data_IF_042246410128
#
_entry.id   IF_042246410128
#
_cell.length_a   1.000
_cell.length_b   1.000
_cell.length_c   1.000
_cell.angle_alpha   90.00
_cell.angle_beta   90.00
_cell.angle_gamma   90.00
#
_symmetry.space_group_name_H-M   'P 1'
#
loop_
_entity.id
_entity.type
_entity.pdbx_description
1 polymer ?
#
# COMPACT_ATOMS: atom_id res chain seq x y z
N UNK A 1 15.53 8.73 -1.76
CA UNK A 1 15.39 6.98 -1.31
C UNK A 1 15.49 6.25 -2.31
N UNK A 2 16.28 5.52 -1.92
CA UNK A 2 16.70 4.10 -3.13
C UNK A 2 15.97 2.90 -2.83
N UNK A 3 15.20 2.38 -3.57
CA UNK A 3 14.27 1.36 -3.40
C UNK A 3 15.27 0.03 -4.48
N UNK A 4 14.86 -1.07 -4.20
CA UNK A 4 15.60 -1.71 -5.19
C UNK A 4 15.02 -3.48 -4.87
N UNK A 5 14.53 -4.31 -5.52
CA UNK A 5 14.67 -5.53 -4.87
C UNK A 5 16.06 -6.34 -4.79
N UNK A 6 16.50 -6.60 -3.65
CA UNK A 6 17.16 -7.73 -3.41
C UNK A 6 16.98 -8.98 -3.89
N UNK A 7 17.86 -9.12 -4.81
CA UNK A 7 17.61 -10.88 -5.51
C UNK A 7 18.55 -11.87 -4.33
N UNK A 8 19.62 -11.20 -4.47
CA UNK A 8 20.55 -12.33 -3.57
C UNK A 8 21.08 -12.29 -2.20
N UNK A 9 19.77 -11.50 -1.44
CA UNK A 9 19.61 -11.42 0.21
C UNK A 9 20.53 -10.98 0.87
N UNK A 10 21.27 -9.89 0.50
CA UNK A 10 22.60 -9.47 1.39
C UNK A 10 21.97 -7.94 1.61
N UNK A 11 20.83 -7.36 1.72
CA UNK A 11 20.58 -6.31 2.30
C UNK A 11 20.59 -5.07 1.97
N UNK A 12 22.10 -5.13 0.63
CA UNK A 12 22.39 -3.81 0.18
C UNK A 12 22.50 -3.74 -1.37
N UNK A 13 21.80 -2.46 -1.91
CA UNK A 13 22.54 -2.12 -3.24
C UNK A 13 23.63 -1.89 -3.34
N UNK A 14 24.34 -2.70 -3.72
CA UNK A 14 25.95 -2.49 -4.39
C UNK A 14 25.79 -2.26 -5.68
N UNK A 15 24.66 -1.69 -6.08
CA UNK A 15 25.03 -1.71 -8.05
C UNK A 15 25.65 -3.44 -8.58
N UNK A 16 25.33 -4.40 -7.95
CA UNK A 16 25.51 -5.60 -8.77
C UNK A 16 24.55 -5.66 -9.53
N UNK A 17 24.62 -6.85 -10.97
CA UNK A 17 23.65 -7.21 -11.90
C UNK A 17 22.32 -8.16 -10.94
N UNK A 18 22.60 -8.45 -9.33
CA UNK A 18 21.65 -9.10 -9.29
C UNK A 18 20.55 -8.16 -8.48
N UNK A 19 20.62 -6.92 -8.11
CA UNK A 19 20.16 -6.31 -7.24
C UNK A 19 18.83 -5.43 -8.63
N UNK A 20 17.50 -5.37 -8.51
CA UNK A 20 16.94 -4.79 -9.40
C UNK A 20 16.46 -2.97 -8.90
N UNK A 21 16.89 -2.20 -9.46
CA UNK A 21 16.57 -0.66 -9.39
C UNK A 21 14.92 -0.89 -9.62
N UNK A 22 14.66 -0.13 -8.42
CA UNK A 22 12.82 0.14 -8.43
C UNK A 22 12.84 1.54 -8.63
N UNK A 23 11.90 1.68 -9.02
CA UNK A 23 11.47 3.33 -9.88
C UNK A 23 10.56 3.53 -8.20
N UNK A 24 11.21 4.44 -7.34
CA UNK A 24 9.97 5.07 -5.94
C UNK A 24 9.96 6.53 -6.25
N UNK A 25 8.55 6.62 -5.49
CA UNK A 25 7.99 8.09 -5.61
C UNK A 25 7.87 7.68 -3.97
N UNK A 26 8.35 8.95 -3.27
CA UNK A 26 8.04 9.85 -2.37
C UNK A 26 6.71 10.30 -1.98
N UNK A 27 5.74 9.70 -1.35
CA UNK A 27 4.95 11.15 -1.15
C UNK A 27 5.00 11.36 0.25
N UNK A 28 4.97 12.74 0.21
CA UNK A 28 5.20 13.89 1.64
C UNK A 28 6.55 13.38 1.87
N UNK A 29 7.58 13.59 1.33
CA UNK A 29 9.07 13.98 1.03
C UNK A 29 9.08 15.23 2.31
N UNK A 30 8.05 16.35 2.74
CA UNK A 30 8.17 17.32 3.47
C UNK A 30 6.90 16.89 4.48
N UNK A 31 7.46 16.55 5.86
CA UNK A 31 6.06 16.42 6.65
C UNK A 31 5.76 17.26 7.06
N UNK A 32 6.08 19.22 6.76
CA UNK A 32 5.15 20.49 6.58
C UNK A 32 4.51 20.97 5.84
N UNK A 33 5.05 20.38 4.70
CA UNK A 33 3.83 20.56 3.31
C UNK A 33 3.58 19.09 2.82
N UNK A 34 2.56 18.42 3.48
CA UNK A 34 1.85 17.40 3.36
C UNK A 34 1.02 17.44 2.22
N UNK A 35 1.18 16.96 1.16
CA UNK A 35 0.05 17.07 -0.76
C UNK A 35 -1.11 15.50 -0.51
N UNK A 36 -0.59 14.58 -0.03
CA UNK A 36 -1.60 13.62 0.17
C UNK A 36 -1.83 12.87 1.43
N UNK A 37 -2.71 12.66 2.25
CA UNK A 37 -3.43 11.81 3.13
C UNK A 37 -3.56 10.63 2.33
N UNK A 38 -2.83 9.08 3.40
CA UNK A 38 -2.81 8.13 2.55
C UNK A 38 -3.45 6.98 4.03
N UNK A 39 -4.23 6.62 3.60
CA UNK A 39 -4.90 4.95 4.20
C UNK A 39 -4.62 3.63 3.81
N UNK A 40 -4.01 2.65 4.50
CA UNK A 40 -3.51 1.24 4.11
C UNK A 40 -4.86 0.48 5.24
N UNK A 41 -5.45 -0.12 4.21
CA UNK A 41 -6.82 -1.15 4.99
C UNK A 41 -6.72 -2.92 4.10
N UNK A 42 -6.56 -3.56 5.03
CA UNK A 42 -6.69 -5.28 4.58
C UNK A 42 -8.48 -5.63 4.75
N UNK A 43 -8.67 -5.81 3.57
CA UNK A 43 -9.92 -6.44 2.98
C UNK A 43 -9.52 -7.99 3.01
N UNK A 44 -10.48 -9.01 3.52
CA UNK A 44 -10.46 -10.13 3.33
C UNK A 44 -11.60 -10.86 2.13
N UNK A 45 -10.60 -11.75 1.63
CA UNK A 45 -11.67 -12.53 0.71
C UNK A 45 -13.38 -12.40 0.66
N UNK A 46 -14.14 -12.15 -0.01
CA UNK A 46 -15.59 -11.78 0.08
C UNK A 46 -16.23 -11.02 0.99
N UNK A 47 -15.18 -9.83 1.71
CA UNK A 47 -15.62 -8.81 2.19
C UNK A 47 -15.45 -7.92 2.08
N UNK A 48 -16.41 -6.45 2.05
CA UNK A 48 -16.59 -5.21 1.31
C UNK A 48 -16.02 -4.34 2.22
N UNK A 49 -15.63 -4.86 3.38
CA UNK A 49 -15.04 -3.71 4.38
C UNK A 49 -14.33 -4.46 5.09
N UNK A 50 -12.84 -2.67 5.22
CA UNK A 50 -11.96 -3.18 5.56
C UNK A 50 -12.29 -4.78 6.78
N UNK A 51 -11.56 -5.34 7.19
CA UNK A 51 -10.93 -6.32 8.43
C UNK A 51 -10.30 -6.11 9.28
N UNK A 52 -9.21 -5.16 8.28
CA UNK A 52 -8.26 -4.04 9.44
C UNK A 52 -7.59 -3.01 8.91
N UNK A 53 -7.49 -1.85 9.75
CA UNK A 53 -7.37 -0.33 9.26
C UNK A 53 -5.77 -0.62 9.73
N UNK A 54 -5.52 0.65 8.74
CA UNK A 54 -3.94 0.83 8.72
C UNK A 54 -2.38 0.24 9.19
N UNK A 55 -2.94 -0.80 8.44
CA UNK A 55 -1.46 -2.07 8.25
C UNK A 55 -1.10 -1.97 7.71
N UNK A 56 0.48 -2.40 8.25
CA UNK A 56 1.75 -2.37 7.16
C UNK A 56 2.04 -3.58 6.67
N UNK A 57 2.42 -3.32 5.19
CA UNK A 57 2.50 -4.28 4.55
C UNK A 57 3.99 -4.70 3.85
N UNK A 58 3.89 -5.41 3.11
CA UNK A 58 5.05 -6.22 2.44
C UNK A 58 5.28 -7.61 1.48
N UNK A 59 5.97 -7.35 0.78
CA UNK A 59 6.35 -8.53 -0.33
C UNK A 59 7.43 -9.51 0.18
N UNK A 60 7.19 -10.92 0.02
CA UNK A 60 7.61 -11.73 0.42
C UNK A 60 8.59 -12.20 -0.43
N UNK A 61 9.55 -13.20 -0.37
CA UNK A 61 10.05 -13.58 -1.52
C UNK A 61 10.06 -14.55 -2.47
N UNK A 62 8.78 -15.39 -1.91
CA UNK A 62 7.78 -15.82 -2.85
C UNK A 62 6.93 -15.36 -3.84
N UNK A 63 6.89 -13.58 -4.11
CA UNK A 63 5.87 -12.95 -4.53
C UNK A 63 4.74 -12.79 -3.73
N UNK A 64 4.52 -13.78 -2.99
CA UNK A 64 3.18 -13.45 -2.18
C UNK A 64 3.15 -12.14 -1.38
N UNK A 65 1.94 -11.63 -0.76
CA UNK A 65 1.70 -10.49 0.11
C UNK A 65 1.72 -10.86 1.48
N UNK A 66 2.20 -9.49 2.19
CA UNK A 66 1.49 -10.03 4.11
C UNK A 66 1.46 -8.43 4.24
N UNK A 67 0.62 -8.85 5.65
CA UNK A 67 0.48 -7.80 6.54
C UNK A 67 0.44 -7.71 7.83
N UNK A 68 0.86 -6.94 8.65
CA UNK A 68 0.18 -7.01 10.00
C UNK A 68 -0.41 -5.96 10.03
N UNK A 69 -1.12 -5.57 10.56
CA UNK A 69 -1.83 -4.95 12.31
C UNK A 69 -1.21 -3.86 13.45
N UNK A 70 -0.02 -4.14 13.66
CA UNK A 70 1.21 -3.94 14.24
C UNK A 70 1.72 -3.04 13.41
N UNK A 71 1.99 -1.44 13.57
CA UNK A 71 2.49 -0.41 13.09
C UNK A 71 3.93 -0.19 13.88
N UNK A 72 4.54 -0.69 15.04
CA UNK A 72 5.50 -0.64 15.67
C UNK A 72 6.42 -1.73 15.35
N UNK A 73 6.83 -1.85 14.22
CA UNK A 73 7.41 -3.07 13.87
C UNK A 73 9.01 -3.23 14.17
N UNK A 74 9.24 -4.32 14.60
CA UNK A 74 10.45 -5.17 14.91
C UNK A 74 11.06 -5.72 14.31
N UNK A 75 12.29 -6.46 14.59
CA UNK A 75 13.11 -7.09 13.76
C UNK A 75 12.72 -9.02 14.08
N UNK A 76 11.14 -8.98 15.16
CA UNK A 76 10.61 -9.99 15.37
C UNK A 76 8.99 -9.71 14.57
N UNK A 77 8.76 -8.72 14.06
CA UNK A 77 7.13 -8.76 13.42
C UNK A 77 6.82 -9.67 12.75
N UNK A 78 6.21 -10.16 12.64
CA UNK A 78 4.97 -11.06 11.63
C UNK A 78 4.20 -10.39 10.85
N UNK A 79 4.31 -10.96 9.71
CA UNK A 79 3.14 -10.47 8.67
C UNK A 79 2.62 -11.74 8.74
N UNK A 80 1.38 -11.38 7.97
CA UNK A 80 0.25 -12.40 8.18
C UNK A 80 -0.09 -12.48 5.96
N UNK A 81 -0.16 -13.54 5.65
CA UNK A 81 -0.04 -14.04 4.38
C UNK A 81 -1.58 -13.11 3.71
N UNK A 82 -1.70 -11.91 3.31
CA UNK A 82 -2.88 -11.28 2.91
C UNK A 82 -3.71 -12.37 1.72
N UNK A 83 -5.20 -12.42 2.53
CA UNK A 83 -6.36 -12.79 1.98
C UNK A 83 -6.98 -11.74 1.24
N UNK A 84 -7.53 -11.58 0.43
CA UNK A 84 -8.39 -10.49 -0.53
C UNK A 84 -6.99 -9.05 -0.74
N UNK A 85 -7.10 -8.18 -0.53
CA UNK A 85 -6.81 -7.02 -1.05
C UNK A 85 -6.44 -6.05 0.01
N UNK A 86 -4.74 -5.34 -0.30
CA UNK A 86 -5.03 -4.25 0.70
C UNK A 86 -5.10 -2.83 -0.47
N UNK A 87 -5.78 -2.33 0.60
CA UNK A 87 -6.57 -0.97 0.02
C UNK A 87 -6.04 0.07 0.19
N UNK A 88 -5.38 0.46 -0.49
CA UNK A 88 -4.83 2.60 -0.61
C UNK A 88 -5.77 3.30 -0.82
N UNK A 89 -5.85 4.51 -0.20
CA UNK A 89 -6.61 5.13 -0.35
C UNK A 89 -5.76 6.63 -0.22
N UNK A 90 -5.40 7.49 -1.18
CA UNK A 90 -4.75 8.37 -1.63
C UNK A 90 -6.07 9.81 -1.55
N UNK A 91 -5.40 10.41 -0.70
CA UNK A 91 -6.89 11.91 -0.62
C UNK A 91 -5.83 12.58 -0.73
N UNK A 92 -6.11 13.82 -1.61
CA UNK A 92 -5.74 15.49 -1.51
C UNK A 92 -5.32 16.08 0.02
N UNK A 93 -4.52 16.83 0.21
CA UNK A 93 -4.43 16.95 1.65
C UNK A 93 -5.55 18.21 1.80
N UNK A 94 -5.50 18.75 0.72
CA UNK A 94 -6.62 20.10 0.97
C UNK A 94 -7.69 19.18 0.90
N UNK A 95 -8.06 18.54 0.75
CA UNK A 95 -9.76 18.25 0.57
C UNK A 95 -10.20 18.02 1.99
N UNK A 96 -11.07 18.83 2.13
CA UNK A 96 -11.82 19.50 3.47
C UNK A 96 -13.28 18.53 3.78
N UNK A 97 -14.36 18.66 2.60
CA UNK A 97 -15.52 18.23 3.12
C UNK A 97 -15.15 16.47 2.48
N UNK A 98 -16.62 15.90 3.12
CA UNK A 98 -16.46 14.26 2.79
C UNK A 98 -16.68 14.05 0.76
N UNK A 99 -17.42 14.74 0.69
CA UNK A 99 -17.64 14.96 -0.93
C UNK A 99 -16.41 15.46 -1.86
N UNK A 100 -15.61 16.32 -1.57
CA UNK A 100 -14.12 17.02 -2.00
C UNK A 100 -13.24 15.46 -1.88
N UNK A 101 -13.49 14.84 -0.45
CA UNK A 101 -12.08 14.19 -0.49
C UNK A 101 -12.12 12.38 -1.28
N UNK A 102 -13.91 12.42 -1.35
CA UNK A 102 -13.77 10.88 -2.49
C UNK A 102 -13.86 11.68 -3.56
N UNK A 103 -14.23 13.00 -3.90
CA UNK A 103 -13.51 13.66 -5.53
C UNK A 103 -11.94 13.70 -5.91
N UNK A 104 -11.52 13.53 -4.83
CA UNK A 104 -9.73 13.89 -4.67
C UNK A 104 -9.18 12.61 -4.18
N UNK A 105 -9.69 11.56 -4.10
CA UNK A 105 -9.44 10.56 -3.83
C UNK A 105 -8.70 9.56 -4.85
N UNK A 106 -7.51 8.53 -5.21
CA UNK A 106 -7.49 7.66 -5.68
C UNK A 106 -7.47 6.05 -4.93
N UNK A 107 -8.11 4.98 -5.70
CA UNK A 107 -8.38 3.84 -4.53
C UNK A 107 -7.64 2.85 -5.20
N UNK A 108 -6.54 2.42 -4.64
CA UNK A 108 -5.28 1.39 -5.28
C UNK A 108 -5.56 -0.13 -4.40
N UNK A 109 -5.65 -1.24 -5.31
CA UNK A 109 -5.70 -2.21 -4.69
C UNK A 109 -4.28 -2.81 -4.61
N UNK A 110 -3.64 -3.56 -3.94
CA UNK A 110 -3.03 -5.18 -4.72
C UNK A 110 -3.55 -6.11 -3.85
N UNK A 111 -3.59 -7.36 -4.95
CA UNK A 111 -4.50 -8.43 -4.41
C UNK A 111 -3.19 -9.14 -3.76
N UNK A 112 -3.48 -10.32 -3.26
CA UNK A 112 -2.70 -11.52 -2.99
C UNK A 112 -1.42 -11.83 -3.65
N UNK A 113 -1.39 -12.23 -4.95
CA UNK A 113 -1.11 -12.12 -5.67
C UNK A 113 0.18 -11.16 -6.40
N UNK A 114 0.12 -10.09 -5.13
CA UNK A 114 1.26 -8.61 -5.22
C UNK A 114 0.65 -7.60 -6.52
N UNK A 115 -0.61 -8.24 -7.24
CA UNK A 115 -0.98 -7.27 -8.77
C UNK A 115 -1.91 -6.01 -7.97
N UNK A 116 -0.95 -4.85 -8.25
CA UNK A 116 -1.73 -3.59 -8.37
C UNK A 116 -2.82 -3.59 -9.63
N UNK A 117 -4.19 -3.03 -9.38
CA UNK A 117 -5.17 -2.26 -9.71
C UNK A 117 -5.41 -1.15 -9.04
N UNK A 118 -5.30 0.02 -9.76
CA UNK A 118 -5.67 1.58 -9.93
C UNK A 118 -7.25 1.63 -10.07
N UNK A 119 -8.16 1.65 -9.08
CA UNK A 119 -9.69 1.70 -9.24
C UNK A 119 -10.02 3.08 -10.14
N UNK A 120 -10.85 2.43 -11.07
CA UNK A 120 -11.36 3.94 -12.32
C UNK A 120 -12.67 4.62 -10.75
N UNK A 121 -12.96 6.06 -11.26
CA UNK A 121 -13.31 6.61 -10.60
C UNK A 121 -15.13 6.49 -10.79
N UNK A 122 -15.42 5.57 -11.89
CA UNK A 122 -16.55 5.04 -11.79
C UNK A 122 -17.06 3.47 -11.62
N UNK A 123 -15.99 3.08 -10.93
CA UNK A 123 -16.13 1.88 -10.34
C UNK A 123 -17.11 1.68 -9.09
N UNK A 124 -18.08 0.59 -9.25
CA UNK A 124 -19.17 0.54 -8.16
C UNK A 124 -18.77 -0.65 -7.73
N UNK A 125 -17.82 -1.56 -7.07
CA UNK A 125 -17.21 -2.34 -6.47
C UNK A 125 -16.76 -1.46 -4.97
N UNK A 126 -17.71 -1.94 -3.89
CA UNK A 126 -17.46 -1.54 -2.92
C UNK A 126 -15.86 -1.50 -2.47
N UNK A 127 -15.22 -2.17 -2.69
CA UNK A 127 -13.49 -1.94 -1.95
C UNK A 127 -13.24 -1.26 -3.14
N UNK A 128 -13.89 -0.55 -4.26
CA UNK A 128 -12.97 0.45 -5.13
C UNK A 128 -13.50 2.00 -4.68
N UNK A 129 -14.38 2.09 -3.69
CA UNK A 129 -15.06 3.30 -3.02
C UNK A 129 -13.98 3.96 -1.98
N UNK A 130 -13.46 5.25 -2.21
CA UNK A 130 -13.38 5.70 -1.12
C UNK A 130 -14.81 5.89 0.29
N UNK A 131 -14.08 5.61 1.35
CA UNK A 131 -15.13 5.97 2.78
C UNK A 131 -14.02 6.53 3.49
#
# INVERSE_FOLDING_TARGET
MLAFGDKNGNKTYDGDTADVLLRSVVLNDDINDKRINYAFNHIAFGQTQPTADRVVWTFNQNGTFGYSTNQDLTNTSRFVYSDGYIQIVLTDARAVSDADKKFRSAVVLINSSGRVEVCPRNDRRTVCQYK
#
